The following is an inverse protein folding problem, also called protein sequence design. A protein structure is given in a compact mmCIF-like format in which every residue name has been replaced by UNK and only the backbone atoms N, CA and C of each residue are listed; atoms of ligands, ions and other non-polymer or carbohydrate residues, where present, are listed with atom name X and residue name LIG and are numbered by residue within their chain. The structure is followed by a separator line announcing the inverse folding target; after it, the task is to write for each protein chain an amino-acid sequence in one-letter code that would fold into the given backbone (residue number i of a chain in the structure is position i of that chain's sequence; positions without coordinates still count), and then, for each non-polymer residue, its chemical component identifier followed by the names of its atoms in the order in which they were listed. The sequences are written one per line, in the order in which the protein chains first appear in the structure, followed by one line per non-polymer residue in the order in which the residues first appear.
data_IF_108880845520
#
_entry.id   IF_108880845520
#
_cell.length_a   1.000
_cell.length_b   1.000
_cell.length_c   1.000
_cell.angle_alpha   90.00
_cell.angle_beta   90.00
_cell.angle_gamma   90.00
#
_symmetry.space_group_name_H-M   'P 1'
#
loop_
_entity.id
_entity.type
_entity.pdbx_description
1 polymer ?
#
# COMPACT_ATOMS: atom_id res chain seq x y z
N UNK A 1 13.22 -1.25 2.55
CA UNK A 1 12.09 -2.18 1.76
C UNK A 1 10.72 -1.66 1.92
N UNK A 2 10.53 -0.17 1.77
CA UNK A 2 9.19 0.15 1.87
C UNK A 2 8.67 0.85 0.46
N UNK A 3 7.70 0.68 0.02
CA UNK A 3 7.15 1.11 -1.25
C UNK A 3 6.50 2.17 -1.40
N UNK A 4 6.26 3.32 -1.82
CA UNK A 4 5.08 4.24 -1.88
C UNK A 4 3.95 3.32 -2.03
N UNK A 5 2.66 3.78 -2.32
CA UNK A 5 1.64 2.79 -2.55
C UNK A 5 1.08 1.66 -2.43
N UNK A 6 2.07 1.48 -1.01
CA UNK A 6 2.08 -0.11 -1.01
C UNK A 6 1.80 -0.19 0.78
N UNK A 7 0.95 -0.67 1.01
CA UNK A 7 0.48 -0.78 2.98
C UNK A 7 0.64 -2.52 2.95
N UNK A 8 1.36 -2.79 3.98
CA UNK A 8 1.87 -3.73 4.91
C UNK A 8 0.69 -3.99 5.33
N UNK A 9 0.05 -5.28 5.23
CA UNK A 9 -0.88 -5.64 6.33
C UNK A 9 -0.48 -6.64 7.16
N UNK A 10 -0.84 -6.68 8.39
CA UNK A 10 -0.67 -7.60 9.47
C UNK A 10 -2.23 -8.45 9.80
N UNK A 11 -1.95 -9.37 9.54
CA UNK A 11 -3.37 -10.02 10.30
C UNK A 11 -2.85 -11.34 11.02
N UNK A 12 -3.74 -11.26 12.59
CA UNK A 12 -3.75 -12.87 13.07
C UNK A 12 -5.38 -13.18 13.42
N UNK A 13 -5.25 -14.68 13.29
CA UNK A 13 -6.15 -15.39 13.29
C UNK A 13 -6.96 -15.90 14.29
N UNK A 14 -7.72 -16.60 15.36
CA UNK A 14 -8.22 -16.62 16.45
C UNK A 14 -7.64 -17.72 16.66
N UNK A 15 -6.83 -18.94 15.56
CA UNK A 15 -6.28 -19.82 16.46
C UNK A 15 -4.58 -19.52 16.29
N UNK A 16 -4.56 -18.23 16.57
CA UNK A 16 -2.70 -17.96 16.77
C UNK A 16 -1.81 -17.61 15.60
N UNK A 17 -2.57 -18.15 14.16
CA UNK A 17 -1.42 -17.57 12.99
C UNK A 17 -1.17 -16.27 12.50
N UNK A 18 -0.21 -15.88 12.24
CA UNK A 18 0.42 -14.76 11.87
C UNK A 18 0.13 -14.92 10.45
N UNK A 19 -0.07 -13.85 9.64
CA UNK A 19 0.11 -13.34 7.88
C UNK A 19 0.40 -12.35 7.84
N UNK A 20 1.37 -11.74 7.11
CA UNK A 20 2.19 -10.49 6.71
C UNK A 20 2.19 -10.74 4.97
N UNK A 21 1.76 -9.41 4.26
CA UNK A 21 1.43 -9.54 2.95
C UNK A 21 1.07 -8.18 2.70
N UNK A 22 1.80 -7.86 1.23
CA UNK A 22 1.47 -5.96 0.97
C UNK A 22 0.35 -5.99 -0.16
N UNK A 23 -0.15 -5.16 0.30
CA UNK A 23 -1.36 -4.78 -0.93
C UNK A 23 -1.05 -3.54 -1.41
N UNK A 24 -1.86 -3.48 -2.52
CA UNK A 24 -1.81 -1.53 -3.02
C UNK A 24 -3.08 -1.04 -2.01
N UNK A 25 -2.56 0.33 -1.69
CA UNK A 25 -3.44 1.31 -1.00
C UNK A 25 -4.02 2.14 -2.10
N UNK A 26 -5.13 2.84 -1.60
CA UNK A 26 -6.00 3.70 -2.59
C UNK A 26 -4.64 4.57 -3.93
N UNK A 27 -3.74 5.17 -3.33
CA UNK A 27 -2.54 5.97 -3.58
C UNK A 27 -1.82 4.91 -4.92
N UNK A 28 -1.45 3.54 -4.54
CA UNK A 28 -1.02 2.52 -5.29
C UNK A 28 -1.78 2.12 -6.64
N UNK A 29 -2.80 2.01 -6.15
CA UNK A 29 -3.67 1.54 -7.30
C UNK A 29 -4.29 2.45 -8.05
N UNK A 30 -4.10 3.92 -8.24
CA UNK A 30 -4.83 4.89 -9.07
C UNK A 30 -3.60 5.10 -9.25
N UNK A 31 -2.39 4.98 -9.27
CA UNK A 31 -0.62 5.16 -9.54
C UNK A 31 -0.54 3.91 -10.98
N UNK A 32 -1.39 2.72 -10.53
CA UNK A 32 -0.47 1.78 -11.29
C UNK A 32 -1.65 1.32 -12.39
N UNK A 33 -3.39 2.04 -12.11
CA UNK A 33 -4.49 1.81 -12.81
C UNK A 33 -4.45 3.19 -13.91
N UNK A 34 -3.28 4.09 -13.75
CA UNK A 34 -3.41 5.40 -14.41
C UNK A 34 -4.39 6.14 -14.18
N UNK A 35 -5.40 6.14 -13.42
CA UNK A 35 -6.03 7.54 -12.51
C UNK A 35 -4.92 8.25 -12.34
N UNK A 36 -5.40 9.54 -12.13
CA UNK A 36 -4.56 10.58 -11.57
C UNK A 36 -4.86 10.62 -10.22
N UNK A 37 -3.47 10.39 -9.72
CA UNK A 37 -3.15 10.56 -7.93
C UNK A 37 -3.35 12.04 -7.98
N UNK A 38 -4.80 12.03 -7.28
CA UNK A 38 -5.04 13.32 -6.88
C UNK A 38 -4.19 13.88 -5.32
N UNK A 39 -4.01 15.23 -4.71
CA UNK A 39 -3.63 15.53 -4.12
C UNK A 39 -3.66 15.04 -2.58
N UNK A 40 -4.96 14.29 -2.47
CA UNK A 40 -4.89 13.47 -1.34
C UNK A 40 -3.70 12.54 -0.85
N UNK A 41 -2.67 11.90 -2.20
CA UNK A 41 -1.37 11.30 -1.49
C UNK A 41 -0.35 11.97 -1.72
N UNK A 42 0.43 11.68 -0.80
CA UNK A 42 1.67 11.95 -0.55
C UNK A 42 2.65 11.89 -1.30
N UNK A 43 3.41 12.96 -1.68
CA UNK A 43 4.90 12.89 -2.63
C UNK A 43 5.62 11.88 -2.71
N UNK A 44 6.05 11.42 -4.26
CA UNK A 44 7.27 10.42 -4.07
C UNK A 44 7.94 10.73 -3.70
N UNK A 45 8.84 9.76 -3.37
CA UNK A 45 10.22 10.08 -2.46
C UNK A 45 11.20 10.39 -3.76
N UNK A 46 11.72 11.56 -3.96
CA UNK A 46 13.11 11.68 -5.57
C UNK A 46 14.15 10.70 -4.83
N UNK A 47 14.35 9.65 -5.83
CA UNK A 47 15.30 9.33 -6.22
C UNK A 47 16.73 9.83 -5.97
#
# INVERSE_FOLDING_TARGET
NVHYGVDRIVALTDDGRGYIWHELNDCGEKSYDGTVVGEACPERPAN
#
